data_IF_419299893284
#
_entry.id   IF_419299893284
#
_cell.length_a   1.000
_cell.length_b   1.000
_cell.length_c   1.000
_cell.angle_alpha   90.00
_cell.angle_beta   90.00
_cell.angle_gamma   90.00
#
_symmetry.space_group_name_H-M   'P 1'
#
loop_
_entity.id
_entity.type
_entity.pdbx_description
1 polymer ?
#
# COMPACT_ATOMS: atom_id res chain seq x y z
N UNK A 1 -0.34 -11.79 3.46
CA UNK A 1 -1.17 -11.68 4.24
C UNK A 1 -1.96 -10.62 3.43
N UNK A 2 -3.25 -10.37 3.91
CA UNK A 2 -3.80 -9.24 3.67
C UNK A 2 -3.90 -7.86 4.08
N UNK A 3 -3.70 -7.29 4.47
CA UNK A 3 -3.71 -5.23 5.21
C UNK A 3 -5.44 -5.01 5.18
N UNK A 4 -5.63 -4.78 6.03
CA UNK A 4 -6.69 -3.23 5.58
C UNK A 4 -6.76 -2.28 6.38
N UNK A 5 -7.14 -1.37 5.82
CA UNK A 5 -6.54 0.05 6.29
C UNK A 5 -8.03 0.00 7.87
N UNK A 6 -7.93 0.93 8.53
CA UNK A 6 -9.33 1.33 9.15
C UNK A 6 -10.58 1.33 8.91
N UNK A 7 -10.64 1.58 7.78
CA UNK A 7 -12.00 1.33 7.31
C UNK A 7 -12.62 0.07 6.31
N UNK A 8 -11.41 -0.73 6.69
CA UNK A 8 -11.16 -2.52 6.08
C UNK A 8 -11.03 -2.21 4.17
N UNK A 9 -10.41 -1.11 3.73
CA UNK A 9 -10.40 -1.26 2.76
C UNK A 9 -8.85 -1.99 2.58
N UNK A 10 -9.12 -3.03 1.10
CA UNK A 10 -7.65 -3.64 0.95
C UNK A 10 -6.49 -2.68 0.89
N UNK A 11 -5.41 -2.82 1.64
CA UNK A 11 -4.03 -2.44 0.81
C UNK A 11 -3.31 -3.04 0.20
N UNK A 12 -3.08 -2.26 -0.77
CA UNK A 12 -2.31 -3.23 -2.04
C UNK A 12 -0.77 -2.37 -2.16
N UNK A 13 0.11 -2.99 -2.91
CA UNK A 13 1.14 -2.23 -3.22
C UNK A 13 0.96 -0.95 -4.31
N UNK A 14 1.48 -0.02 -4.31
CA UNK A 14 1.33 1.33 -4.94
C UNK A 14 0.25 1.79 -4.34
N UNK A 15 -0.64 2.01 -3.54
CA UNK A 15 -1.75 2.41 -2.82
C UNK A 15 -0.68 3.94 -1.93
N UNK A 16 -1.66 4.84 -2.17
CA UNK A 16 -0.90 5.97 -1.09
C UNK A 16 -2.14 5.55 0.45
N UNK A 17 -1.15 5.91 1.18
CA UNK A 17 -1.84 5.85 2.66
C UNK A 17 -1.17 6.69 3.44
N UNK A 18 -1.82 7.25 4.34
CA UNK A 18 -1.86 8.04 5.59
C UNK A 18 -1.83 7.60 6.74
N UNK A 19 -1.01 7.59 7.32
CA UNK A 19 -0.70 7.20 9.12
C UNK A 19 -0.41 8.56 9.58
N UNK A 20 -1.83 8.89 10.82
CA UNK A 20 -1.12 10.20 11.15
C UNK A 20 -1.14 11.40 10.35
N UNK A 21 -0.10 12.70 10.55
CA UNK A 21 0.33 13.15 9.76
C UNK A 21 0.99 13.18 8.40
N UNK A 22 1.60 11.96 8.13
CA UNK A 22 2.25 10.92 7.60
C UNK A 22 1.76 10.75 6.08
N UNK A 23 2.05 10.56 4.94
CA UNK A 23 1.96 10.15 3.48
C UNK A 23 3.16 9.26 3.08
N UNK A 24 2.62 8.40 2.51
CA UNK A 24 3.67 6.85 1.68
C UNK A 24 3.05 6.55 0.96
N UNK A 25 3.43 5.83 0.49
CA UNK A 25 3.12 5.08 -0.52
C UNK A 25 3.64 3.29 -0.19
N UNK A 26 2.58 2.28 -0.34
CA UNK A 26 2.90 0.95 -0.13
C UNK A 26 4.27 0.31 -0.98
N UNK A 27 5.04 -0.03 -0.79
CA UNK A 27 5.66 -0.45 -1.73
C UNK A 27 6.06 -1.91 -1.24
N UNK A 28 6.28 -2.93 -2.13
CA UNK A 28 6.46 -4.53 -2.14
C UNK A 28 7.68 -5.03 -0.69
N UNK A 29 7.47 -5.52 0.12
CA UNK A 29 8.26 -6.16 1.19
C UNK A 29 9.56 -7.03 0.58
N UNK A 30 10.36 -6.42 -0.09
CA UNK A 30 11.63 -7.17 -0.68
C UNK A 30 12.39 -7.60 0.59
N UNK A 31 11.81 -8.10 1.59
CA UNK A 31 12.75 -8.71 3.28
C UNK A 31 12.30 -9.80 3.03
N UNK A 32 12.72 -10.87 3.27
CA UNK A 32 13.14 -12.62 3.15
C UNK A 32 12.41 -12.05 4.65
N UNK A 33 11.93 -13.09 4.98
CA UNK A 33 11.64 -13.38 6.95
C UNK A 33 10.73 -12.47 7.72
N UNK A 34 10.40 -11.48 6.67
CA UNK A 34 9.73 -10.18 7.93
C UNK A 34 8.52 -9.78 7.26
N UNK A 35 7.49 -10.26 8.38
CA UNK A 35 5.95 -10.18 7.62
C UNK A 35 6.17 -8.56 8.65
N UNK A 36 5.06 -7.86 7.33
CA UNK A 36 5.23 -6.74 7.66
C UNK A 36 4.17 -5.50 6.53
N UNK A 37 4.22 -4.51 6.64
CA UNK A 37 3.53 -3.48 5.56
C UNK A 37 5.10 -2.43 5.10
N UNK A 38 5.15 -2.15 4.33
CA UNK A 38 6.38 -1.27 4.00
C UNK A 38 6.18 -0.26 3.50
N UNK A 39 6.13 0.92 3.56
CA UNK A 39 5.79 2.09 3.35
C UNK A 39 7.00 3.30 2.79
N UNK A 40 6.91 3.87 1.48
CA UNK A 40 8.36 4.69 1.68
C UNK A 40 7.20 6.65 1.49
N UNK A 41 7.59 6.94 2.49
CA UNK A 41 7.35 8.61 2.60
C UNK A 41 8.14 9.64 1.56
N UNK A 42 7.48 10.79 1.74
CA UNK A 42 7.59 11.66 0.50
C UNK A 42 9.32 11.62 0.46
N UNK A 43 9.64 11.71 1.72
CA UNK A 43 11.34 11.95 1.76
C UNK A 43 11.89 11.11 1.06
N UNK A 44 11.14 9.65 0.65
CA UNK A 44 12.35 8.53 0.32
C UNK A 44 12.99 7.49 1.23
N UNK A 45 12.46 7.78 2.34
CA UNK A 45 12.39 6.97 3.63
C UNK A 45 11.39 5.88 3.88
N UNK A 46 12.07 4.26 3.95
CA UNK A 46 11.10 3.65 3.88
C UNK A 46 11.13 3.10 5.44
N UNK A 47 9.74 3.14 5.81
CA UNK A 47 8.95 2.79 7.19
C UNK A 47 8.06 0.98 7.26
N UNK A 48 8.44 0.42 7.61
CA UNK A 48 7.91 -0.84 8.64
C UNK A 48 6.90 -0.38 9.50
N UNK A 49 5.42 -0.59 8.73
CA UNK A 49 4.45 -0.65 9.96
C UNK A 49 4.59 -1.75 10.89
N UNK A 50 4.51 -1.91 12.08
CA UNK A 50 4.46 -3.52 12.84
C UNK A 50 2.78 -2.50 13.13
N UNK A 51 1.99 -3.78 13.07
CA UNK A 51 0.58 -3.84 13.73
C UNK A 51 0.06 -3.12 13.64
N UNK A 52 0.63 -1.72 13.68
CA UNK A 52 -0.34 -0.65 13.43
C UNK A 52 -1.03 0.15 12.42
N UNK A 53 -0.96 -0.87 11.53
CA UNK A 53 -1.89 -0.77 10.12
C UNK A 53 -3.47 -0.42 9.97
N UNK A 54 -3.79 -0.66 11.37
CA UNK A 54 -5.00 -0.68 11.55
C UNK A 54 -5.44 1.13 11.92
N UNK A 55 -4.88 2.12 12.03
CA UNK A 55 -4.25 2.89 12.15
C UNK A 55 -4.12 4.13 10.93
N UNK A 56 -4.05 3.15 9.66
CA UNK A 56 -3.52 3.37 8.70
C UNK A 56 -4.81 4.10 7.39
N UNK A 57 -5.41 4.71 6.75
CA UNK A 57 -6.05 4.90 5.98
C UNK A 57 -5.42 4.98 4.51
N UNK A 58 -5.93 4.18 3.95
CA UNK A 58 -6.02 4.46 1.93
C UNK A 58 -6.34 5.78 1.74
N UNK A 59 -5.46 6.35 0.65
CA UNK A 59 -5.89 7.82 0.10
C UNK A 59 -6.16 7.97 -0.95
N UNK A 60 -5.44 7.28 -2.05
CA UNK A 60 -5.55 6.94 -3.12
C UNK A 60 -5.08 5.36 -3.37
N UNK A 61 -5.97 4.98 -4.40
CA UNK A 61 -6.03 3.68 -5.07
C UNK A 61 -5.06 4.42 -6.33
N UNK A 62 -3.99 3.56 -7.04
CA UNK A 62 -3.72 3.51 -8.32
C UNK A 62 -4.75 2.75 -9.30
N UNK A 63 -5.25 3.94 -10.27
CA UNK A 63 -6.38 2.72 -11.30
C UNK A 63 -5.50 1.54 -11.74
N UNK A 64 -5.64 0.48 -11.23
CA UNK A 64 -5.11 -0.76 -12.12
C UNK A 64 -5.27 -0.56 -13.60
N UNK A 65 -4.84 -0.76 -14.69
CA UNK A 65 -4.83 -0.05 -16.02
C UNK A 65 -5.24 -1.60 -16.65
N UNK A 66 -7.13 -1.38 -17.10
CA UNK A 66 -7.38 -2.03 -17.52
C UNK A 66 -6.54 -2.90 -18.30
N UNK A 67 -6.14 -4.23 -18.53
CA UNK A 67 -5.78 -4.63 -19.55
C UNK A 67 -6.59 -4.96 -20.90
N UNK A 68 -6.77 -4.38 -21.87
CA UNK A 68 -7.73 -4.13 -22.97
C UNK A 68 -7.66 -6.01 -23.51
N UNK A 69 -8.39 -6.14 -23.01
CA UNK A 69 -8.82 -7.49 -23.55
C UNK A 69 -9.76 -7.86 -24.94
N UNK A 70 -9.44 -7.22 -25.73
CA UNK A 70 -10.48 -7.14 -26.63
C UNK A 70 -10.20 -6.11 -27.62
N UNK A 71 -9.01 -6.38 -28.42
CA UNK A 71 -8.79 -6.24 -30.09
C UNK A 71 -9.06 -8.04 -30.83
N UNK A 72 -9.94 -8.61 -31.00
CA UNK A 72 -10.16 -9.66 -31.04
C UNK A 72 -9.39 -9.55 -33.00
N UNK A 73 -8.77 -10.48 -33.29
CA UNK A 73 -8.47 -10.62 -34.75
C UNK A 73 -9.35 -10.89 -35.84
#
# INVERSE_FOLDING_TARGET
>A
MYYKDCKGTLIEEGDKVRYRKKKGIVIDNDIEGHDGLCVKLKNGLKVRVKDEYKAMQVVYKPRKKHHNVGKRM
#
